data_IF_555384101469
#
_entry.id   IF_555384101469
#
_cell.length_a   1.000
_cell.length_b   1.000
_cell.length_c   1.000
_cell.angle_alpha   90.00
_cell.angle_beta   90.00
_cell.angle_gamma   90.00
#
_symmetry.space_group_name_H-M   'P 1'
#
loop_
_entity.id
_entity.type
_entity.pdbx_description
1 polymer ?
#
# COMPACT_ATOMS: atom_id res chain seq x y z
N UNK A 1 -17.87 3.16 -1.93
CA UNK A 1 -16.95 2.27 -1.65
C UNK A 1 -15.84 3.63 -2.65
N UNK A 2 -15.02 4.39 -1.87
CA UNK A 2 -14.03 5.05 -3.15
C UNK A 2 -12.89 4.74 -3.04
N UNK A 3 -12.02 4.82 -4.44
CA UNK A 3 -10.57 4.46 -4.72
C UNK A 3 -9.53 5.96 -3.81
N UNK A 4 -8.85 5.88 -3.55
CA UNK A 4 -7.77 6.84 -2.92
C UNK A 4 -6.37 6.32 -3.28
N UNK A 5 -5.44 7.31 -3.59
CA UNK A 5 -4.24 7.35 -3.75
C UNK A 5 -3.55 8.46 -3.28
N UNK A 6 -2.41 7.90 -2.31
CA UNK A 6 -1.56 9.34 -1.89
C UNK A 6 0.18 8.78 -1.83
N UNK A 7 1.01 9.75 -1.83
CA UNK A 7 2.43 9.52 -1.63
C UNK A 7 2.49 9.26 -0.02
N UNK A 8 3.36 8.35 0.70
CA UNK A 8 3.82 8.08 2.00
C UNK A 8 3.50 9.25 2.56
N UNK A 9 4.37 10.15 2.18
CA UNK A 9 5.19 11.97 3.01
C UNK A 9 3.70 12.57 3.51
N UNK A 10 2.73 12.27 2.30
CA UNK A 10 1.51 13.19 2.06
C UNK A 10 0.09 12.46 3.12
N UNK A 11 0.71 11.19 3.61
CA UNK A 11 -0.55 10.96 4.48
C UNK A 11 -0.11 12.04 5.97
N UNK A 12 -1.98 12.44 5.66
CA UNK A 12 -2.13 13.00 7.71
C UNK A 12 -2.47 11.76 8.85
N UNK A 13 -2.22 12.38 9.28
CA UNK A 13 -2.22 11.68 10.77
C UNK A 13 -3.57 10.67 10.74
N UNK A 14 -4.92 11.07 10.35
CA UNK A 14 -5.83 10.50 10.81
C UNK A 14 -5.80 9.49 9.32
N UNK A 15 -5.76 9.55 8.35
CA UNK A 15 -4.87 8.37 7.52
C UNK A 15 -3.93 7.28 8.04
N UNK A 16 -2.84 7.91 8.51
CA UNK A 16 -2.26 6.59 9.31
C UNK A 16 -2.86 6.10 10.05
N UNK A 17 -3.90 6.99 11.28
CA UNK A 17 -5.01 5.97 12.15
C UNK A 17 -5.69 5.18 11.27
N UNK A 18 -6.03 5.52 10.58
CA UNK A 18 -6.66 4.90 9.79
C UNK A 18 -6.25 3.59 9.03
N UNK A 19 -5.40 3.64 8.13
CA UNK A 19 -3.99 2.48 8.21
C UNK A 19 -3.81 1.57 9.49
N UNK A 20 -3.50 1.74 10.49
CA UNK A 20 -3.45 1.14 11.80
C UNK A 20 -4.81 0.28 11.96
N UNK A 21 -6.02 0.72 11.74
CA UNK A 21 -7.10 0.39 12.55
C UNK A 21 -7.30 -0.40 11.09
N UNK A 22 -7.11 -0.36 9.86
CA UNK A 22 -7.68 -1.62 9.26
C UNK A 22 -6.50 -3.03 9.15
N UNK A 23 -4.78 -2.63 9.55
CA UNK A 23 -3.90 -3.40 9.78
C UNK A 23 -4.43 -4.58 11.19
N UNK A 24 -5.11 -3.90 12.32
CA UNK A 24 -5.80 -4.86 13.61
C UNK A 24 -6.58 -5.65 13.18
N UNK A 25 -7.66 -5.21 11.97
CA UNK A 25 -9.32 -5.92 11.22
C UNK A 25 -8.60 -7.08 10.02
N UNK A 26 -7.33 -7.16 9.84
CA UNK A 26 -7.16 -7.39 8.55
C UNK A 26 -7.18 -8.41 8.62
N UNK A 27 -8.19 -9.11 7.54
CA UNK A 27 -8.15 -10.99 7.03
C UNK A 27 -7.00 -11.64 7.59
N UNK A 28 -5.87 -11.67 6.65
CA UNK A 28 -4.60 -11.68 6.87
C UNK A 28 -3.58 -10.11 7.34
N UNK A 29 -2.88 -10.92 8.43
CA UNK A 29 -1.91 -9.37 8.75
C UNK A 29 -0.86 -9.24 7.76
N UNK A 30 -0.38 -8.55 7.58
CA UNK A 30 1.06 -7.99 6.79
C UNK A 30 1.42 -6.98 7.14
N UNK A 31 2.83 -7.30 7.64
CA UNK A 31 3.36 -6.11 8.56
C UNK A 31 4.41 -5.44 8.09
N UNK A 32 4.88 -5.67 6.54
CA UNK A 32 5.38 -5.36 5.07
C UNK A 32 3.98 -4.49 4.93
N UNK A 33 3.37 -4.20 4.47
CA UNK A 33 2.22 -3.00 4.64
C UNK A 33 1.52 -2.66 5.56
N UNK A 34 2.09 -2.04 6.64
CA UNK A 34 1.57 -1.89 8.02
C UNK A 34 2.35 -0.76 8.21
N UNK A 35 1.83 0.55 8.16
CA UNK A 35 2.54 1.90 8.35
C UNK A 35 4.16 2.26 9.35
N UNK A 36 3.51 1.24 10.53
CA UNK A 36 5.27 1.16 11.76
C UNK A 36 6.11 0.81 10.93
N UNK A 37 6.02 -0.27 9.09
CA UNK A 37 7.01 -0.48 8.89
C UNK A 37 7.63 -0.02 7.95
N UNK A 38 6.16 0.31 7.08
CA UNK A 38 6.78 1.10 5.62
C UNK A 38 7.20 2.63 6.13
N UNK A 39 6.26 3.34 6.66
CA UNK A 39 6.98 5.01 6.74
C UNK A 39 8.53 5.12 7.52
N UNK A 40 8.72 4.24 8.67
CA UNK A 40 10.33 4.78 8.61
C UNK A 40 10.93 4.36 7.04
N UNK A 41 10.75 3.30 6.24
CA UNK A 41 11.51 3.23 5.09
C UNK A 41 11.20 4.58 4.02
N UNK A 42 10.18 5.71 4.31
CA UNK A 42 10.32 7.17 3.53
C UNK A 42 11.70 7.28 3.30
N UNK A 43 12.00 7.41 2.06
CA UNK A 43 13.77 8.00 1.60
C UNK A 43 13.49 9.73 1.84
N UNK A 44 14.22 9.85 2.82
CA UNK A 44 14.32 11.63 3.33
C UNK A 44 15.13 12.04 2.51
N UNK A 45 15.57 11.45 1.18
CA UNK A 45 16.41 11.82 -0.38
C UNK A 45 15.61 11.42 -1.45
N UNK A 46 15.59 12.69 -2.32
CA UNK A 46 14.92 12.46 -3.46
C UNK A 46 15.23 11.10 -4.40
N UNK A 47 16.11 10.96 -4.35
CA UNK A 47 17.14 9.35 -4.90
C UNK A 47 16.05 8.23 -5.13
N UNK A 48 15.46 7.87 -3.93
CA UNK A 48 14.63 6.60 -4.21
C UNK A 48 12.89 6.91 -4.17
N UNK A 49 12.48 5.84 -5.08
CA UNK A 49 11.05 6.01 -5.20
C UNK A 49 10.24 5.65 -3.92
N UNK A 50 9.49 6.84 -3.69
CA UNK A 50 8.50 6.87 -2.71
C UNK A 50 7.49 5.74 -3.17
N UNK A 51 7.32 5.13 -1.62
CA UNK A 51 5.80 4.33 -1.85
C UNK A 51 4.48 5.20 -2.04
N UNK A 52 3.94 4.95 -3.46
CA UNK A 52 2.69 5.01 -3.07
C UNK A 52 1.22 4.46 -2.31
N UNK A 53 0.50 4.87 -1.46
CA UNK A 53 -0.65 4.04 -0.61
C UNK A 53 -1.35 4.45 -1.22
N UNK A 54 -2.24 3.34 -1.55
CA UNK A 54 -3.52 3.43 -2.74
C UNK A 54 -4.35 2.43 -1.28
N UNK A 55 -5.99 3.05 -1.44
CA UNK A 55 -6.84 2.28 -0.28
C UNK A 55 -8.07 2.74 -1.12
N UNK A 56 -8.46 1.45 -0.55
CA UNK A 56 -10.61 1.62 -0.67
C UNK A 56 -11.09 2.18 0.80
N UNK A 57 -12.21 3.11 0.30
CA UNK A 57 -12.37 3.49 1.85
C UNK A 57 -14.30 3.52 1.92
N UNK A 58 -14.74 3.14 3.04
CA UNK A 58 -15.96 3.33 2.42
C UNK A 58 -16.80 4.74 2.90
N UNK A 59 -17.69 5.22 1.42
CA UNK A 59 -18.29 6.29 1.25
C UNK A 59 -19.31 6.88 2.58
N UNK A 60 -19.58 6.14 3.06
CA UNK A 60 -19.97 6.98 4.44
C UNK A 60 -19.71 7.17 5.40
N UNK A 61 -18.54 5.73 6.16
CA UNK A 61 -17.97 5.98 7.28
C UNK A 61 -16.44 6.84 7.01
N UNK A 62 -16.11 6.51 6.15
CA UNK A 62 -14.61 7.12 6.01
C UNK A 62 -14.08 5.58 6.04
N UNK A 63 -14.12 4.91 6.40
CA UNK A 63 -13.50 3.88 7.33
C UNK A 63 -12.29 3.18 5.59
N UNK A 64 -11.35 2.59 6.12
CA UNK A 64 -10.24 2.03 5.19
C UNK A 64 -11.00 0.45 5.06
N UNK A 65 -11.38 0.43 4.19
CA UNK A 65 -11.68 -1.55 3.66
C UNK A 65 -10.41 -2.34 2.93
N UNK A 66 -9.59 -1.72 2.37
CA UNK A 66 -8.21 -2.36 1.86
C UNK A 66 -7.65 -1.57 1.59
N UNK A 67 -5.82 -1.81 1.63
CA UNK A 67 -4.71 -1.12 1.04
C UNK A 67 -3.78 -1.44 1.04
N UNK A 68 -2.94 -1.02 0.19
CA UNK A 68 -2.03 -1.49 -0.41
C UNK A 68 -0.92 -0.71 -0.77
N UNK A 69 0.29 -0.91 -0.47
CA UNK A 69 1.78 0.08 -0.84
C UNK A 69 2.09 -0.27 -2.22
N UNK A 70 2.62 0.38 -3.06
CA UNK A 70 3.13 0.40 -4.21
C UNK A 70 4.25 1.20 -4.41
N UNK A 71 5.20 0.13 -4.47
CA UNK A 71 6.46 1.34 -4.93
C UNK A 71 6.79 0.82 -6.21
N UNK A 72 7.12 1.73 -7.72
CA UNK A 72 6.87 2.31 -8.56
C UNK A 72 8.36 1.32 -9.04
N UNK A 73 9.51 0.51 -9.63
CA UNK A 73 10.75 0.37 -9.59
C UNK A 73 10.77 1.11 -11.35
N UNK A 74 11.20 2.14 -11.28
CA UNK A 74 11.79 2.80 -12.52
C UNK A 74 12.38 1.44 -13.34
N UNK A 75 11.97 0.89 -14.18
CA UNK A 75 12.50 -0.19 -15.34
C UNK A 75 12.95 0.40 -16.07
N UNK A 76 14.58 0.82 -16.04
CA UNK A 76 14.62 0.72 -17.08
C UNK A 76 15.17 0.28 -18.33
N UNK A 77 13.67 -0.29 -19.04
CA UNK A 77 13.33 -1.22 -19.86
C UNK A 77 13.57 -0.45 -21.60
N UNK A 78 14.80 -0.76 -21.87
CA UNK A 78 15.07 -0.57 -23.29
C UNK A 78 15.06 -1.93 -23.66
N UNK A 79 13.78 -1.44 -24.37
CA UNK A 79 13.23 -2.19 -25.78
C UNK A 79 12.49 -3.77 -25.92
N UNK A 80 11.96 -3.81 -24.82
CA UNK A 80 11.16 -5.43 -25.04
C UNK A 80 9.59 -5.55 -24.06
N UNK A 81 8.81 -5.52 -25.31
CA UNK A 81 7.67 -5.82 -25.13
C UNK A 81 7.04 -5.80 -23.66
N UNK A 82 5.98 -5.28 -22.84
CA UNK A 82 5.33 -5.63 -21.60
C UNK A 82 4.30 -6.34 -21.89
N UNK A 83 4.59 -7.55 -21.84
CA UNK A 83 3.75 -8.38 -20.56
C UNK A 83 3.72 -8.39 -19.42
N UNK A 84 2.89 -7.81 -18.88
CA UNK A 84 2.61 -7.87 -17.21
C UNK A 84 2.91 -8.78 -16.74
N UNK A 85 4.16 -9.27 -16.06
CA UNK A 85 4.21 -10.70 -15.41
C UNK A 85 3.86 -9.29 -14.02
N UNK A 86 2.79 -10.03 -13.49
CA UNK A 86 3.24 -9.75 -11.75
C UNK A 86 4.02 -9.96 -11.22
N UNK A 87 4.83 -9.26 -10.12
CA UNK A 87 5.90 -9.29 -9.74
C UNK A 87 6.68 -11.11 -9.09
N UNK A 88 7.04 -11.51 -9.93
CA UNK A 88 7.91 -13.12 -9.04
C UNK A 88 8.23 -12.88 -8.17
N UNK A 89 8.14 -11.69 -6.74
CA UNK A 89 8.86 -12.40 -5.71
C UNK A 89 8.39 -13.81 -5.29
N UNK A 90 9.53 -14.62 -5.04
CA UNK A 90 9.21 -15.86 -4.32
C UNK A 90 8.64 -15.84 -2.81
N UNK A 91 7.94 -14.55 -2.57
CA UNK A 91 7.42 -14.39 -1.37
C UNK A 91 6.09 -13.81 -1.63
N UNK A 92 5.56 -14.08 -2.06
CA UNK A 92 3.79 -13.65 -2.23
C UNK A 92 3.03 -12.59 -1.14
N UNK A 93 3.97 -13.19 -0.08
CA UNK A 93 2.84 -12.28 1.45
C UNK A 93 3.64 -10.99 1.37
N UNK A 94 4.74 -10.70 1.16
CA UNK A 94 5.31 -9.17 0.75
C UNK A 94 4.35 -8.14 0.41
N UNK A 95 3.20 -8.59 -0.75
CA UNK A 95 2.38 -8.15 -1.82
C UNK A 95 1.19 -7.95 -1.50
N UNK A 96 0.55 -8.64 -0.43
CA UNK A 96 -0.95 -8.73 0.12
C UNK A 96 -1.70 -7.87 0.40
N UNK A 97 -2.32 -7.44 0.11
CA UNK A 97 -2.80 -6.13 0.18
C UNK A 97 -3.60 -6.66 2.01
N UNK A 98 -3.94 -5.05 2.76
CA UNK A 98 -4.62 -5.47 4.20
C UNK A 98 -5.99 -5.15 3.24
N UNK A 99 -6.90 -6.50 4.17
CA UNK A 99 -8.07 -6.00 3.51
C UNK A 99 -8.89 -6.46 4.62
N UNK A 100 -9.98 -5.61 4.93
CA UNK A 100 -11.14 -5.29 6.82
C UNK A 100 -11.91 -6.98 6.21
N UNK A 101 -11.83 -8.04 7.53
CA UNK A 101 -12.43 -9.10 7.77
C UNK A 101 -13.79 -9.11 7.90
N UNK A 102 -14.15 -7.92 8.08
CA UNK A 102 -15.77 -7.50 8.23
C UNK A 102 -16.59 -7.83 6.68
N UNK A 103 -15.54 -7.62 5.76
CA UNK A 103 -16.18 -7.63 4.28
C UNK A 103 -15.25 -8.07 3.26
N UNK A 104 -15.02 -9.06 3.14
CA UNK A 104 -14.71 -10.35 2.08
C UNK A 104 -15.12 -10.09 0.62
#
# INVERSE_FOLDING_TARGET
MTYRSTVASRLTADDVNSWRALAVRAVEANPFQEPDYLLPLVPQDDREPEPTITWVEDSRSREWLAACAVTEVPTICTGLSFRARASSSAHVYLHHPLIDSRRP
#
